data_IF_827903942508
#
_entry.id   IF_827903942508
#
_cell.length_a   1.000
_cell.length_b   1.000
_cell.length_c   1.000
_cell.angle_alpha   90.00
_cell.angle_beta   90.00
_cell.angle_gamma   90.00
#
_symmetry.space_group_name_H-M   'P 1'
#
loop_
_entity.id
_entity.type
_entity.pdbx_description
1 polymer ?
#
# COMPACT_ATOMS: atom_id res chain seq x y z
N UNK A 1 -5.38 3.50 -10.10
CA UNK A 1 -5.97 3.81 -8.74
C UNK A 1 -4.10 4.63 -8.33
N UNK A 2 -4.71 5.79 -7.85
CA UNK A 2 -3.39 6.46 -7.89
C UNK A 2 -3.06 6.67 -6.26
N UNK A 3 -1.73 6.11 -6.15
CA UNK A 3 -1.97 6.07 -3.89
C UNK A 3 -0.80 7.66 -3.72
N UNK A 4 -0.89 8.06 -4.76
CA UNK A 4 0.20 9.42 -4.10
C UNK A 4 -0.90 10.87 -3.94
N UNK A 5 -0.35 11.26 -3.13
CA UNK A 5 -1.30 12.17 -2.46
C UNK A 5 -0.30 13.32 -3.10
N UNK A 6 -0.74 14.43 -3.96
CA UNK A 6 -0.16 15.43 -4.68
C UNK A 6 -0.14 15.70 -6.31
N UNK A 7 -0.87 16.38 -6.77
CA UNK A 7 -1.27 16.29 -8.15
C UNK A 7 -0.87 17.67 -8.50
N UNK A 8 -0.94 18.55 -8.15
CA UNK A 8 -0.47 19.96 -8.78
C UNK A 8 1.07 20.32 -8.89
N UNK A 9 2.05 19.83 -9.57
CA UNK A 9 3.36 20.27 -9.79
C UNK A 9 4.22 18.70 -9.62
N UNK A 10 3.69 18.03 -9.47
CA UNK A 10 4.15 16.72 -8.87
C UNK A 10 5.08 15.66 -10.25
N UNK A 11 4.70 16.13 -11.39
CA UNK A 11 5.09 15.91 -12.14
C UNK A 11 6.36 16.19 -13.18
N UNK A 12 7.41 17.01 -12.06
CA UNK A 12 8.55 17.84 -11.80
C UNK A 12 9.25 17.11 -10.93
N UNK A 13 8.61 16.82 -9.93
CA UNK A 13 9.43 16.65 -8.29
C UNK A 13 10.36 15.39 -8.93
N UNK A 14 9.46 14.47 -9.37
CA UNK A 14 9.77 12.67 -9.46
C UNK A 14 8.83 12.34 -10.33
N UNK A 15 9.78 11.11 -10.91
CA UNK A 15 9.41 10.43 -11.95
C UNK A 15 8.68 8.85 -11.72
N UNK A 16 7.86 8.41 -11.88
CA UNK A 16 6.45 7.59 -11.25
C UNK A 16 6.13 6.45 -12.15
N UNK A 17 7.35 5.85 -12.32
CA UNK A 17 6.86 4.15 -13.26
C UNK A 17 6.17 3.14 -12.63
N UNK A 18 5.28 2.13 -13.25
CA UNK A 18 4.42 1.19 -13.14
C UNK A 18 4.53 -0.03 -14.23
N UNK A 19 4.89 -1.39 -13.73
CA UNK A 19 5.01 -2.25 -14.49
C UNK A 19 4.07 -3.80 -14.07
N UNK A 20 3.35 -4.56 -14.76
CA UNK A 20 3.24 -5.65 -14.47
C UNK A 20 4.25 -6.86 -14.10
N UNK A 21 4.02 -7.49 -13.05
CA UNK A 21 5.09 -8.32 -12.34
C UNK A 21 4.75 -9.58 -13.79
N UNK A 22 5.73 -10.14 -13.65
CA UNK A 22 5.90 -12.05 -14.30
C UNK A 22 4.69 -12.48 -13.69
N UNK A 23 3.85 -14.02 -14.83
CA UNK A 23 3.49 -14.60 -14.23
C UNK A 23 3.64 -15.39 -13.23
N UNK A 24 4.52 -15.87 -12.86
CA UNK A 24 5.22 -16.37 -11.52
C UNK A 24 5.20 -15.79 -10.08
N UNK A 25 5.31 -14.17 -10.38
CA UNK A 25 5.40 -13.02 -9.25
C UNK A 25 3.91 -12.83 -9.42
N UNK A 26 3.25 -12.61 -10.30
CA UNK A 26 2.05 -12.28 -10.12
C UNK A 26 0.60 -12.85 -9.21
N UNK A 27 1.02 -14.01 -9.00
CA UNK A 27 0.45 -15.10 -7.61
C UNK A 27 0.39 -14.41 -6.45
N UNK A 28 1.65 -13.45 -6.18
CA UNK A 28 1.79 -12.83 -4.43
C UNK A 28 1.66 -11.07 -4.90
N UNK A 29 2.12 -10.63 -6.11
CA UNK A 29 2.72 -9.23 -6.23
C UNK A 29 1.60 -8.69 -7.22
N UNK A 30 0.84 -7.71 -6.81
CA UNK A 30 -0.06 -6.74 -7.57
C UNK A 30 0.68 -5.77 -8.68
N UNK A 31 1.71 -5.21 -8.25
CA UNK A 31 2.16 -4.46 -9.31
C UNK A 31 3.77 -4.56 -9.08
N UNK A 32 4.86 -4.06 -9.52
CA UNK A 32 6.12 -3.28 -9.63
C UNK A 32 5.82 -1.95 -9.75
N UNK A 33 6.74 -0.97 -8.84
CA UNK A 33 6.83 0.10 -9.25
C UNK A 33 7.83 1.00 -8.69
N UNK A 34 8.81 2.43 -9.76
CA UNK A 34 9.52 3.01 -9.22
C UNK A 34 9.48 4.69 -9.13
N UNK A 35 10.00 5.05 -8.21
CA UNK A 35 10.17 6.23 -7.68
C UNK A 35 11.78 6.87 -8.64
N UNK A 36 12.07 8.12 -8.81
CA UNK A 36 13.35 8.96 -8.85
C UNK A 36 13.26 9.88 -8.90
N UNK A 37 13.82 10.44 -8.42
CA UNK A 37 14.05 12.03 -8.20
C UNK A 37 15.46 12.83 -7.85
N UNK A 38 15.64 13.83 -8.71
CA UNK A 38 16.55 15.10 -8.45
C UNK A 38 16.49 16.27 -7.91
N UNK A 39 16.94 16.81 -6.67
CA UNK A 39 16.28 17.62 -6.08
C UNK A 39 17.42 18.48 -4.98
N UNK A 40 18.87 17.90 -6.34
CA UNK A 40 19.83 18.99 -5.61
C UNK A 40 19.85 20.35 -5.57
N UNK A 41 18.87 21.51 -6.73
CA UNK A 41 19.01 22.38 -6.82
C UNK A 41 17.68 22.96 -6.18
N UNK A 42 16.80 21.89 -5.93
CA UNK A 42 15.31 22.31 -5.04
C UNK A 42 14.95 22.19 -3.81
N UNK A 43 15.83 21.61 -2.92
CA UNK A 43 15.92 20.94 -1.80
C UNK A 43 14.66 19.86 -1.72
N UNK A 44 14.78 19.58 -0.06
CA UNK A 44 13.95 18.39 0.37
C UNK A 44 12.14 18.38 -0.14
N UNK A 45 11.45 17.43 -0.49
CA UNK A 45 10.45 17.51 -0.51
C UNK A 45 9.50 16.35 0.52
N UNK A 46 8.67 16.82 1.25
CA UNK A 46 7.79 16.12 1.88
C UNK A 46 6.62 15.29 1.39
N UNK A 47 6.44 13.57 0.47
CA UNK A 47 5.86 13.29 -0.07
C UNK A 47 4.68 12.25 1.06
N UNK A 48 3.77 12.40 1.01
CA UNK A 48 2.79 11.80 1.51
C UNK A 48 1.65 10.76 0.07
N UNK A 49 1.92 9.66 1.10
CA UNK A 49 0.92 8.79 0.10
C UNK A 49 -0.11 7.58 0.87
N UNK A 50 -1.26 7.83 0.28
CA UNK A 50 -2.44 7.14 0.54
C UNK A 50 -1.72 5.42 0.54
N UNK A 51 -1.35 4.60 1.73
CA UNK A 51 -1.17 3.01 1.35
C UNK A 51 -2.45 2.52 0.71
N UNK A 52 -2.27 1.34 0.55
CA UNK A 52 -2.90 0.26 0.56
C UNK A 52 -2.78 -0.89 1.42
N UNK A 53 -3.93 -2.13 1.81
CA UNK A 53 -3.52 -3.12 2.67
C UNK A 53 -2.63 -3.79 1.91
N UNK A 54 -1.01 -3.64 1.90
CA UNK A 54 -0.15 -4.09 0.98
C UNK A 54 0.92 -4.02 1.67
N UNK A 55 1.90 -5.22 1.61
CA UNK A 55 3.07 -5.31 2.51
C UNK A 55 3.95 -4.86 1.07
N UNK A 56 5.24 -3.95 1.25
CA UNK A 56 5.93 -3.86 -0.18
C UNK A 56 7.51 -4.00 0.26
N UNK A 57 8.02 -4.51 -0.66
CA UNK A 57 9.29 -5.04 -0.33
C UNK A 57 10.11 -3.60 -1.56
N UNK A 58 10.78 -2.97 -1.32
CA UNK A 58 11.68 -1.66 -1.75
C UNK A 58 13.42 -2.17 -1.87
N UNK A 59 13.66 -1.94 -2.92
CA UNK A 59 15.22 -1.49 -2.99
C UNK A 59 15.19 0.29 -2.89
N UNK A 60 16.15 0.72 -2.27
CA UNK A 60 16.57 1.63 -2.19
C UNK A 60 17.19 2.71 -2.04
N UNK A 61 18.13 3.88 -2.54
CA UNK A 61 19.28 4.33 -2.53
C UNK A 61 19.26 5.65 -3.03
N UNK A 62 20.34 5.96 -2.89
CA UNK A 62 20.65 7.96 -3.53
C UNK A 62 21.45 8.69 -1.94
N UNK A 63 21.18 9.56 -2.42
CA UNK A 63 22.26 10.49 -1.91
C UNK A 63 21.80 10.50 -0.29
N UNK A 64 20.67 10.39 0.17
CA UNK A 64 20.81 10.20 1.27
C UNK A 64 21.09 9.07 2.22
N UNK A 65 22.14 9.10 3.39
CA UNK A 65 22.37 8.08 3.71
C UNK A 65 21.67 7.36 4.72
N UNK A 66 20.61 8.13 5.41
CA UNK A 66 19.87 6.93 5.75
C UNK A 66 18.27 7.33 5.88
N UNK A 67 17.20 6.91 5.56
CA UNK A 67 16.03 6.97 5.30
C UNK A 67 15.51 5.89 5.80
N UNK A 68 13.86 5.85 6.38
CA UNK A 68 13.36 5.49 7.36
C UNK A 68 13.74 4.49 8.29
N UNK A 69 14.73 5.41 8.92
CA UNK A 69 16.25 5.17 10.36
C UNK A 69 17.09 4.18 9.74
N UNK A 70 17.19 3.84 8.61
CA UNK A 70 18.03 2.78 8.03
C UNK A 70 19.13 3.18 6.82
N UNK A 71 20.31 2.82 7.27
CA UNK A 71 21.34 3.37 6.64
C UNK A 71 20.71 2.88 4.24
N UNK A 72 21.25 3.39 3.79
CA UNK A 72 21.02 3.32 2.25
C UNK A 72 22.19 3.12 1.46
N UNK A 73 22.73 2.35 0.57
CA UNK A 73 21.60 1.80 -0.25
C UNK A 73 21.06 0.62 0.86
N UNK A 74 19.84 -0.03 0.45
CA UNK A 74 19.16 -0.97 1.52
C UNK A 74 18.02 -1.43 0.80
N UNK A 75 17.73 -2.72 0.99
CA UNK A 75 16.81 -3.51 0.52
C UNK A 75 15.45 -3.73 1.77
N UNK A 76 14.66 -3.04 1.66
CA UNK A 76 13.46 -3.18 2.73
C UNK A 76 12.12 -3.77 2.84
N UNK A 77 11.65 -4.28 3.92
CA UNK A 77 9.85 -4.35 3.93
C UNK A 77 9.54 -3.32 4.59
N UNK A 78 8.74 -2.94 4.14
CA UNK A 78 7.57 -1.86 4.40
C UNK A 78 6.22 -2.63 4.89
N UNK A 79 5.97 -2.54 5.83
CA UNK A 79 4.62 -3.39 6.28
C UNK A 79 3.52 -2.55 6.18
N UNK A 80 2.29 -2.68 6.44
CA UNK A 80 1.15 -2.37 6.05
C UNK A 80 0.84 -0.78 7.16
N UNK A 81 0.95 0.55 6.19
CA UNK A 81 0.87 1.39 6.79
C UNK A 81 -0.60 2.16 7.24
N UNK A 82 -0.65 2.10 8.78
CA UNK A 82 -2.24 2.28 9.23
C UNK A 82 -2.39 3.77 8.96
N UNK A 83 -1.99 4.74 9.20
CA UNK A 83 -2.14 6.16 8.42
C UNK A 83 -1.23 6.07 7.30
N UNK A 84 -1.56 8.10 6.32
CA UNK A 84 -0.77 7.96 5.78
C UNK A 84 0.73 7.78 6.15
N UNK A 85 1.59 7.29 4.96
CA UNK A 85 2.66 6.92 4.62
C UNK A 85 3.56 8.65 4.03
N UNK A 86 4.08 9.05 4.82
CA UNK A 86 5.20 10.17 4.50
C UNK A 86 6.82 10.10 4.71
N UNK A 87 7.21 10.45 3.94
CA UNK A 87 8.71 10.75 3.57
C UNK A 87 9.48 11.49 2.72
N UNK A 88 10.53 11.87 3.34
CA UNK A 88 11.40 13.55 2.57
C UNK A 88 12.27 13.00 1.59
N UNK A 89 12.25 13.42 0.89
CA UNK A 89 13.01 13.23 -0.48
C UNK A 89 14.13 14.50 -0.54
N UNK A 90 15.68 13.91 -0.67
CA UNK A 90 16.07 15.05 -1.05
C UNK A 90 17.88 14.71 -2.20
N UNK A 91 18.40 15.72 -2.37
CA UNK A 91 19.38 15.04 -3.42
C UNK A 91 19.20 14.32 -4.25
N UNK A 92 19.40 13.67 -4.93
CA UNK A 92 19.65 12.33 -5.82
C UNK A 92 18.74 10.86 -5.44
N UNK A 93 18.15 10.02 -5.99
CA UNK A 93 17.70 8.97 -5.46
C UNK A 93 16.84 8.33 -5.81
N UNK A 94 16.62 6.82 -6.36
CA UNK A 94 15.01 6.24 -6.35
C UNK A 94 15.14 5.03 -5.41
N UNK A 95 14.12 4.91 -5.85
CA UNK A 95 13.24 3.35 -4.92
C UNK A 95 12.52 2.89 -6.00
N UNK A 96 12.91 1.26 -6.01
CA UNK A 96 12.39 -0.07 -7.12
C UNK A 96 11.63 -0.79 -5.78
N UNK A 97 10.03 -0.95 -5.99
CA UNK A 97 8.99 -1.64 -5.18
C UNK A 97 8.43 -2.40 -5.97
N UNK A 98 8.22 -3.52 -4.90
CA UNK A 98 7.25 -5.07 -5.33
C UNK A 98 5.84 -4.30 -4.40
N UNK A 99 4.61 -4.03 -5.14
CA UNK A 99 3.86 -4.20 -4.07
C UNK A 99 3.04 -5.07 -4.00
N UNK A 100 2.65 -6.06 -3.00
CA UNK A 100 1.72 -7.31 -2.78
C UNK A 100 0.56 -6.95 -2.91
N UNK A 101 -0.09 -7.99 -3.47
CA UNK A 101 -1.58 -8.16 -3.11
C UNK A 101 -1.82 -8.26 -1.63
N UNK A 102 -2.86 -7.78 -0.86
CA UNK A 102 -3.08 -8.19 -0.11
C UNK A 102 -3.20 -9.71 0.89
N UNK A 103 -2.34 -10.03 1.70
CA UNK A 103 -2.28 -11.76 2.41
C UNK A 103 -1.15 -11.91 1.45
N UNK A 104 -0.68 -11.60 0.33
CA UNK A 104 0.42 -12.23 -0.97
C UNK A 104 1.97 -12.40 -0.26
N UNK A 105 2.14 -11.07 0.55
CA UNK A 105 3.69 -11.16 1.19
C UNK A 105 3.80 -12.84 1.89
N UNK A 106 2.43 -12.54 3.12
CA UNK A 106 2.74 -13.92 3.82
C UNK A 106 2.82 -14.99 3.19
N UNK A 107 1.76 -15.06 2.19
CA UNK A 107 1.57 -16.52 1.28
C UNK A 107 3.04 -16.81 0.85
N UNK A 108 3.99 -15.99 0.26
CA UNK A 108 4.94 -16.32 -0.65
C UNK A 108 5.89 -16.30 0.73
N UNK A 109 6.37 -15.79 1.70
CA UNK A 109 7.22 -15.63 3.10
C UNK A 109 7.18 -16.65 3.76
N UNK A 110 5.75 -17.01 4.23
CA UNK A 110 4.96 -17.65 5.34
C UNK A 110 5.57 -16.47 6.86
N UNK A 111 6.12 -15.14 6.57
CA UNK A 111 6.12 -14.11 7.50
C UNK A 111 4.67 -13.48 8.13
N UNK A 112 4.61 -13.33 9.38
CA UNK A 112 3.42 -12.74 10.15
C UNK A 112 3.43 -11.47 9.80
N UNK A 113 2.64 -11.30 8.94
CA UNK A 113 2.30 -9.59 8.62
C UNK A 113 1.49 -8.53 9.46
N UNK A 114 1.38 -9.06 10.65
CA UNK A 114 0.80 -8.49 11.64
C UNK A 114 2.18 -7.64 12.42
N UNK A 115 3.13 -8.26 12.68
CA UNK A 115 4.41 -7.94 12.98
C UNK A 115 5.01 -7.30 12.31
N UNK A 116 5.09 -7.17 11.17
CA UNK A 116 5.38 -5.95 10.48
C UNK A 116 4.26 -4.70 9.97
N UNK A 117 3.73 -4.66 10.84
CA UNK A 117 2.15 -3.48 10.77
C UNK A 117 2.91 -2.26 11.19
N UNK A 118 2.66 -1.12 10.63
CA UNK A 118 3.39 0.08 10.99
C UNK A 118 4.80 0.01 11.25
N UNK A 119 5.88 -0.83 10.55
CA UNK A 119 7.16 -0.83 10.82
C UNK A 119 7.96 -1.02 9.24
N UNK A 120 9.10 -0.46 9.46
CA UNK A 120 9.81 -0.68 7.92
C UNK A 120 11.32 -1.21 8.72
N UNK A 121 11.48 -2.14 7.91
CA UNK A 121 12.80 -3.20 8.33
C UNK A 121 13.63 -3.38 7.52
N UNK A 122 14.59 -3.55 7.35
CA UNK A 122 15.88 -4.34 6.03
C UNK A 122 15.00 -5.95 6.00
N UNK A 123 15.51 -6.11 4.52
CA UNK A 123 14.84 -7.38 4.62
C UNK A 123 16.37 -8.53 4.91
N UNK A 124 15.78 -9.87 5.68
CA UNK A 124 17.05 -10.24 6.10
C UNK A 124 17.24 -11.50 4.92
N UNK A 125 18.43 -11.84 5.00
CA UNK A 125 19.09 -12.94 4.37
C UNK A 125 18.70 -13.91 3.63
N UNK A 126 17.59 -14.42 4.95
CA UNK A 126 16.54 -15.48 5.01
C UNK A 126 15.41 -15.12 4.39
N UNK A 127 14.39 -14.52 3.73
CA UNK A 127 13.36 -13.77 3.36
C UNK A 127 13.22 -14.54 2.02
N UNK A 128 14.57 -14.93 1.35
CA UNK A 128 14.37 -15.15 -0.27
C UNK A 128 15.56 -16.21 -0.40
N UNK A 129 15.79 -17.15 0.82
CA UNK A 129 16.15 -18.26 0.84
C UNK A 129 18.09 -17.85 0.38
N UNK A 130 18.50 -16.96 0.13
CA UNK A 130 19.41 -16.18 -0.52
C UNK A 130 19.88 -14.78 -0.86
N UNK A 131 21.28 -14.41 -0.67
CA UNK A 131 20.84 -12.89 -0.45
C UNK A 131 20.93 -12.63 -1.64
N UNK A 132 20.14 -11.62 -1.78
CA UNK A 132 20.09 -10.70 -2.98
C UNK A 132 20.54 -9.34 -3.41
N UNK A 133 21.23 -9.77 -4.53
CA UNK A 133 22.11 -8.54 -5.10
C UNK A 133 21.23 -7.78 -5.87
N UNK A 134 20.66 -6.78 -5.62
CA UNK A 134 20.20 -6.00 -6.10
C UNK A 134 20.98 -4.85 -5.80
N UNK A 135 21.17 -4.40 -7.55
CA UNK A 135 21.93 -3.43 -7.85
C UNK A 135 21.00 -1.74 -7.90
N UNK A 136 22.40 -0.59 -8.21
CA UNK A 136 21.36 0.65 -7.78
C UNK A 136 20.91 0.92 -9.43
N UNK A 137 20.44 0.43 -9.98
CA UNK A 137 19.35 0.33 -11.55
C UNK A 137 18.06 0.13 -11.28
N UNK A 138 17.28 0.78 -12.25
CA UNK A 138 15.76 0.38 -11.47
C UNK A 138 15.57 -0.38 -12.59
N UNK A 139 15.83 -0.75 -13.92
CA UNK A 139 15.55 -1.61 -14.56
C UNK A 139 15.94 -3.03 -13.73
N UNK A 140 17.61 -2.91 -13.92
CA UNK A 140 17.94 -4.47 -12.96
C UNK A 140 17.69 -4.79 -11.34
N UNK A 141 17.11 -3.75 -10.57
CA UNK A 141 16.37 -4.18 -9.56
C UNK A 141 15.26 -4.63 -9.42
N UNK A 142 14.31 -4.09 -10.24
CA UNK A 142 12.89 -4.42 -11.09
C UNK A 142 12.91 -5.89 -11.28
N UNK A 143 13.75 -6.42 -12.11
CA UNK A 143 13.79 -7.57 -13.07
C UNK A 143 14.07 -8.62 -11.22
N UNK A 144 15.77 -8.11 -10.38
CA UNK A 144 15.95 -9.00 -9.54
C UNK A 144 14.83 -8.96 -9.28
N UNK A 145 14.17 -8.63 -8.53
CA UNK A 145 12.98 -8.23 -7.31
C UNK A 145 11.83 -9.64 -8.40
N UNK A 146 11.42 -9.17 -9.36
CA UNK A 146 10.49 -9.60 -9.88
C UNK A 146 10.94 -11.17 -10.03
N UNK A 147 11.95 -11.77 -10.18
CA UNK A 147 12.83 -12.99 -10.23
C UNK A 147 12.83 -13.60 -9.12
N UNK A 148 12.89 -12.91 -7.89
CA UNK A 148 13.60 -13.55 -6.14
C UNK A 148 11.81 -13.85 -6.21
N UNK A 149 10.85 -12.99 -6.23
CA UNK A 149 9.37 -13.36 -5.84
C UNK A 149 8.87 -14.42 -6.62
N UNK A 150 8.95 -14.54 -7.91
CA UNK A 150 8.65 -14.91 -8.74
C UNK A 150 9.27 -16.90 -8.77
N UNK A 151 10.54 -16.71 -8.08
CA UNK A 151 11.59 -18.28 -7.57
C UNK A 151 10.66 -19.05 -7.01
N UNK A 152 9.37 -18.95 -6.05
CA UNK A 152 9.08 -19.51 -5.62
C UNK A 152 8.05 -20.63 -6.66
N UNK A 153 8.09 -22.25 -6.49
CA UNK A 153 7.60 -22.91 -7.20
C UNK A 153 6.06 -23.44 -6.40
N UNK A 154 6.09 -23.55 -5.48
CA UNK A 154 5.12 -23.55 -4.56
C UNK A 154 3.53 -22.94 -4.75
N UNK A 155 2.64 -23.87 -4.94
CA UNK A 155 1.16 -23.19 -4.93
C UNK A 155 1.26 -22.32 -3.93
N UNK A 156 0.09 -20.86 -3.82
CA UNK A 156 -0.25 -20.19 -2.78
C UNK A 156 -1.11 -21.44 -2.11
N UNK A 157 -0.91 -21.06 -0.51
CA UNK A 157 -1.48 -22.00 0.18
C UNK A 157 -3.35 -22.18 0.39
N UNK A 158 -3.73 -22.74 0.81
CA UNK A 158 -5.48 -22.99 0.50
C UNK A 158 -5.81 -21.76 1.66
N UNK A 159 -5.36 -21.35 3.07
CA UNK A 159 -6.04 -19.80 3.39
C UNK A 159 -5.95 -18.64 2.50
N UNK A 160 -4.64 -18.36 1.62
CA UNK A 160 -4.47 -17.35 0.85
C UNK A 160 -5.89 -17.32 -0.05
N UNK A 161 -5.54 -18.06 -0.97
CA UNK A 161 -6.70 -18.79 -2.15
C UNK A 161 -8.05 -18.63 -1.60
N UNK A 162 -8.68 -19.02 0.08
CA UNK A 162 -9.64 -18.77 0.45
C UNK A 162 -9.76 -17.32 0.79
N UNK A 163 -8.88 -16.87 1.22
CA UNK A 163 -8.87 -15.16 1.70
C UNK A 163 -9.12 -14.27 0.26
N UNK A 164 -8.51 -14.33 -0.76
CA UNK A 164 -8.76 -13.47 -1.73
C UNK A 164 -9.68 -13.02 -2.41
N UNK A 165 -10.35 -13.99 -2.68
CA UNK A 165 -12.03 -13.50 -2.98
C UNK A 165 -12.61 -12.56 -2.52
N UNK A 166 -12.79 -13.22 -0.72
CA UNK A 166 -12.81 -12.25 0.32
C UNK A 166 -12.57 -10.47 0.38
N UNK A 167 -11.16 -10.20 0.24
CA UNK A 167 -10.38 -9.25 -0.40
C UNK A 167 -11.24 -8.60 -1.70
N UNK A 168 -10.67 -8.94 -2.92
CA UNK A 168 -12.07 -8.75 -3.73
C UNK A 168 -13.18 -8.32 -3.94
N UNK A 169 -14.25 -8.87 -3.15
CA UNK A 169 -15.71 -8.36 -2.62
C UNK A 169 -15.79 -7.07 -1.78
N UNK A 170 -14.82 -7.24 -1.24
CA UNK A 170 -14.50 -5.78 0.12
C UNK A 170 -13.98 -4.54 -0.82
N UNK A 171 -13.06 -4.45 -1.98
CA UNK A 171 -12.50 -3.51 -2.47
C UNK A 171 -13.55 -3.15 -3.56
N UNK A 172 -14.27 -4.26 -4.10
CA UNK A 172 -15.32 -4.20 -5.19
C UNK A 172 -16.78 -3.82 -4.86
N UNK A 173 -17.24 -4.41 -4.03
CA UNK A 173 -18.66 -4.16 -3.41
C UNK A 173 -18.77 -3.55 -2.64
N UNK A 174 -19.52 -1.62 -2.94
CA UNK A 174 -19.53 -0.85 -2.27
C UNK A 174 -20.26 -0.85 -1.25
N UNK A 175 -21.45 -1.93 -1.17
CA UNK A 175 -22.25 -1.91 -0.31
C UNK A 175 -22.21 -2.96 0.65
N UNK A 176 -20.84 -3.08 1.18
CA UNK A 176 -20.12 -3.70 2.37
C UNK A 176 -19.84 -2.75 2.97
N UNK A 177 -20.57 -1.78 4.20
CA UNK A 177 -20.11 -0.58 5.20
C UNK A 177 -19.55 -1.82 6.34
N UNK A 178 -20.38 -2.49 6.83
CA UNK A 178 -19.95 -3.29 8.09
C UNK A 178 -19.21 -4.55 8.19
N UNK A 179 -18.61 -4.71 9.43
CA UNK A 179 -17.83 -6.03 9.28
C UNK A 179 -18.84 -7.51 9.38
N UNK A 180 -20.07 -6.87 9.73
CA UNK A 180 -21.28 -8.67 9.69
C UNK A 180 -20.94 -8.65 8.65
N UNK A 181 -21.23 -7.74 7.42
CA UNK A 181 -21.74 -7.82 6.28
C UNK A 181 -20.70 -8.67 5.45
N UNK A 182 -19.26 -8.44 5.82
CA UNK A 182 -18.25 -9.17 5.25
C UNK A 182 -18.06 -10.54 5.36
N UNK A 183 -18.40 -10.41 7.04
CA UNK A 183 -18.57 -11.95 8.00
C UNK A 183 -19.12 -12.97 7.35
N UNK A 184 -20.47 -12.45 6.57
CA UNK A 184 -21.60 -13.60 5.93
C UNK A 184 -20.88 -14.30 4.71
N UNK A 185 -20.07 -13.77 3.74
CA UNK A 185 -18.94 -14.06 3.09
C UNK A 185 -17.66 -14.37 2.94
N UNK A 186 -17.30 -14.36 4.59
CA UNK A 186 -16.02 -15.35 4.83
C UNK A 186 -16.21 -16.90 4.85
N UNK A 187 -15.55 -17.60 4.70
CA UNK A 187 -15.18 -18.94 4.36
C UNK A 187 -14.91 -19.20 5.91
N UNK A 188 -14.62 -18.86 6.77
CA UNK A 188 -14.95 -19.12 8.16
C UNK A 188 -15.24 -18.09 9.23
N UNK A 189 -15.83 -18.87 10.61
CA UNK A 189 -15.78 -18.21 11.55
C UNK A 189 -15.25 -16.82 11.31
N UNK A 190 -15.84 -15.98 11.99
CA UNK A 190 -15.55 -14.34 12.61
C UNK A 190 -14.40 -14.40 13.35
N UNK A 191 -13.91 -15.34 14.41
CA UNK A 191 -12.61 -15.49 15.06
C UNK A 191 -11.64 -15.78 14.28
N UNK A 192 -11.53 -16.54 13.29
CA UNK A 192 -10.35 -17.24 12.57
C UNK A 192 -10.57 -16.09 11.64
N UNK A 193 -12.09 -15.77 10.63
CA UNK A 193 -11.34 -14.65 9.55
C UNK A 193 -10.77 -13.40 10.23
N UNK A 194 -11.09 -13.14 11.36
CA UNK A 194 -10.31 -11.59 12.47
C UNK A 194 -8.76 -12.36 12.17
N UNK A 195 -8.36 -13.71 12.71
CA UNK A 195 -6.67 -14.07 13.19
C UNK A 195 -6.38 -13.78 11.85
N UNK A 196 -7.00 -14.80 10.64
CA UNK A 196 -6.17 -14.98 8.72
C UNK A 196 -6.27 -13.28 8.74
N UNK A 197 -6.76 -12.04 9.34
CA UNK A 197 -6.82 -11.06 8.40
C UNK A 197 -5.52 -10.34 8.86
N UNK A 198 -5.29 -11.00 10.40
CA UNK A 198 -4.11 -9.92 11.51
C UNK A 198 -3.06 -10.76 10.62
N UNK A 199 -2.91 -12.26 10.68
CA UNK A 199 -1.41 -12.48 10.08
C UNK A 199 -1.15 -12.53 8.77
N UNK A 200 -2.31 -13.08 7.73
CA UNK A 200 -2.02 -12.87 6.58
C UNK A 200 -1.93 -10.78 6.13
N UNK A 201 -3.01 -10.09 5.77
CA UNK A 201 -2.73 -8.61 5.95
C UNK A 201 -2.42 -8.31 6.79
N UNK A 202 -2.00 -7.96 7.99
CA UNK A 202 -1.73 -7.52 9.17
C UNK A 202 -2.26 -6.36 9.86
N UNK A 203 -3.21 -6.44 9.53
CA UNK A 203 -4.37 -5.29 10.10
C UNK A 203 -5.91 -6.03 10.01
N UNK A 204 -6.63 -4.99 10.78
CA UNK A 204 -8.25 -5.99 11.21
C UNK A 204 -8.78 -6.04 9.80
N UNK A 205 -9.99 -6.66 9.96
CA UNK A 205 -11.10 -6.76 8.60
C UNK A 205 -11.68 -5.09 8.96
N UNK A 206 -12.08 -4.41 9.82
CA UNK A 206 -12.44 -3.50 9.85
C UNK A 206 -11.67 -2.25 9.12
N UNK A 207 -10.59 -2.23 9.73
CA UNK A 207 -9.48 -1.22 9.31
C UNK A 207 -9.56 -1.23 7.37
N UNK A 208 -9.36 -2.99 6.88
CA UNK A 208 -9.48 -2.81 5.58
C UNK A 208 -10.70 -2.11 5.16
N UNK A 209 -11.48 -2.38 5.36
CA UNK A 209 -12.98 -1.98 4.94
C UNK A 209 -13.30 -0.57 4.68
N UNK A 210 -12.94 0.35 6.02
CA UNK A 210 -12.56 1.51 6.20
C UNK A 210 -11.73 2.10 5.22
N UNK A 211 -10.58 1.64 4.75
CA UNK A 211 -9.13 1.68 4.18
C UNK A 211 -10.00 2.05 2.71
N UNK A 212 -10.91 1.01 2.43
CA UNK A 212 -11.33 0.63 0.77
C UNK A 212 -12.13 1.70 0.78
N UNK A 213 -13.38 2.33 1.45
CA UNK A 213 -14.18 2.83 1.11
C UNK A 213 -13.49 4.90 1.57
N UNK A 214 -12.29 4.54 2.21
CA UNK A 214 -11.97 6.16 2.16
C UNK A 214 -10.86 6.05 0.99
N UNK A 215 -10.24 5.72 0.52
CA UNK A 215 -9.68 5.38 -1.42
C UNK A 215 -11.16 5.71 -2.30
N UNK A 216 -11.96 4.92 -2.07
CA UNK A 216 -13.17 5.49 -3.27
C UNK A 216 -13.45 6.73 -2.73
N UNK A 217 -13.89 7.55 -1.62
CA UNK A 217 -14.22 8.88 -1.11
C UNK A 217 -12.80 9.63 -1.77
N UNK A 218 -11.99 9.77 -2.04
CA UNK A 218 -10.88 10.46 -2.36
C UNK A 218 -10.93 10.29 -3.72
N UNK A 219 -11.12 9.30 -4.64
CA UNK A 219 -11.61 9.18 -5.80
C UNK A 219 -13.18 9.68 -6.13
N UNK A 220 -13.74 9.87 -5.61
CA UNK A 220 -14.68 11.03 -5.85
C UNK A 220 -14.66 12.34 -5.71
N UNK A 221 -13.82 12.59 -4.66
CA UNK A 221 -13.44 14.20 -4.33
C UNK A 221 -12.61 14.51 -5.48
N UNK A 222 -11.49 13.15 -5.69
CA UNK A 222 -11.18 14.09 -7.15
C UNK A 222 -11.27 14.42 -8.29
N UNK A 223 -12.56 13.33 -8.59
CA UNK A 223 -13.30 13.81 -9.69
C UNK A 223 -14.83 14.21 -10.24
N UNK A 224 -15.22 14.98 -8.39
CA UNK A 224 -15.97 15.27 -8.57
C UNK A 224 -16.29 16.96 -8.08
N UNK A 225 -15.99 18.12 -8.71
CA UNK A 225 -15.83 19.38 -8.14
C UNK A 225 -17.22 19.81 -7.20
N UNK A 226 -16.59 19.94 -6.38
CA UNK A 226 -18.28 20.63 -5.55
C UNK A 226 -19.00 18.98 -4.72
N UNK A 227 -18.35 18.50 -4.27
CA UNK A 227 -18.89 17.40 -4.10
C UNK A 227 -19.05 17.18 -2.62
N UNK A 228 -20.72 16.89 -2.32
CA UNK A 228 -21.69 17.24 -1.05
C UNK A 228 -20.77 15.77 0.20
N UNK A 229 -20.30 16.25 0.98
CA UNK A 229 -19.54 15.64 1.85
C UNK A 229 -20.69 15.25 2.86
N UNK A 230 -21.50 15.54 3.21
CA UNK A 230 -22.60 14.82 3.51
C UNK A 230 -23.05 13.40 3.08
N UNK A 231 -23.87 13.60 1.55
CA UNK A 231 -24.06 12.42 0.56
C UNK A 231 -23.34 11.45 0.61
N UNK A 232 -21.61 11.96 0.14
CA UNK A 232 -20.56 10.97 0.01
C UNK A 232 -20.94 10.01 1.51
N UNK A 233 -20.37 10.42 2.54
CA UNK A 233 -20.61 9.87 3.73
C UNK A 233 -21.48 8.73 3.72
N UNK A 234 -22.77 9.22 3.87
CA UNK A 234 -24.10 8.61 3.74
C UNK A 234 -23.99 7.19 2.83
N UNK A 235 -23.84 7.58 1.47
CA UNK A 235 -23.65 6.75 0.20
C UNK A 235 -22.38 5.40 1.07
N UNK A 236 -21.49 5.84 1.07
CA UNK A 236 -20.39 5.34 1.32
C UNK A 236 -20.33 4.39 3.40
N UNK A 237 -21.62 4.60 3.64
CA UNK A 237 -21.83 4.12 4.54
C UNK A 237 -21.34 4.42 6.13
N UNK A 238 -21.03 5.62 6.00
CA UNK A 238 -21.01 6.46 7.63
C UNK A 238 -22.25 6.75 8.11
N UNK A 239 -22.17 6.96 9.24
CA UNK A 239 -23.58 7.69 10.28
C UNK A 239 -23.76 8.95 9.46
N UNK A 240 -22.66 9.78 9.43
CA UNK A 240 -22.79 11.15 9.21
C UNK A 240 -21.38 11.55 8.84
N UNK A 241 -21.16 13.14 8.01
CA UNK A 241 -20.36 13.92 7.93
C UNK A 241 -19.42 13.93 8.93
N UNK A 242 -19.46 14.06 10.05
CA UNK A 242 -18.72 14.00 11.15
C UNK A 242 -17.46 12.92 11.10
N UNK A 243 -18.40 11.96 11.31
CA UNK A 243 -17.46 10.01 11.44
C UNK A 243 -16.86 10.09 10.52
N UNK A 244 -17.19 10.53 9.02
CA UNK A 244 -16.63 10.22 7.90
C UNK A 244 -15.33 11.42 7.78
N UNK A 245 -15.53 12.75 8.26
CA UNK A 245 -14.36 13.65 8.40
C UNK A 245 -13.64 13.28 9.49
N UNK A 246 -13.67 12.21 10.78
CA UNK A 246 -12.86 11.82 11.98
C UNK A 246 -12.01 10.99 11.03
N UNK A 247 -12.76 10.19 10.59
CA UNK A 247 -12.01 8.50 9.70
C UNK A 247 -10.91 9.16 8.83
N UNK A 248 -11.28 10.08 7.62
CA UNK A 248 -10.64 10.79 6.88
C UNK A 248 -9.46 11.54 7.27
N UNK A 249 -9.51 12.39 8.21
CA UNK A 249 -8.39 12.89 8.67
C UNK A 249 -7.27 11.73 9.76
N UNK A 250 -8.37 11.08 10.41
CA UNK A 250 -6.95 9.66 10.76
C UNK A 250 -6.51 9.10 10.07
N UNK A 251 -7.01 8.68 9.00
CA UNK A 251 -6.37 7.90 7.91
C UNK A 251 -5.26 8.72 6.62
N UNK A 252 -5.97 9.69 6.16
CA UNK A 252 -5.48 10.44 5.64
C UNK A 252 -4.60 11.73 5.68
N UNK A 253 -4.80 11.85 7.23
CA UNK A 253 -3.94 13.00 8.10
C UNK A 253 -4.27 14.57 7.47
N UNK A 254 -5.67 14.48 6.43
CA UNK A 254 -6.51 15.91 6.22
C UNK A 254 -7.51 15.50 6.25
N UNK A 255 -8.58 16.81 6.24
CA UNK A 255 -10.00 16.77 6.61
C UNK A 255 -10.59 16.45 4.84
N UNK A 256 -11.67 16.01 4.40
CA UNK A 256 -12.28 16.26 3.31
C UNK A 256 -11.82 17.18 2.62
N UNK A 257 -12.23 18.50 3.24
CA UNK A 257 -12.10 19.72 2.73
C UNK A 257 -10.96 20.20 2.33
N UNK A 258 -10.02 20.09 3.00
CA UNK A 258 -8.85 20.56 3.26
C UNK A 258 -7.76 18.82 1.36
N UNK A 259 -8.82 17.93 1.18
CA UNK A 259 -8.06 17.32 0.43
C UNK A 259 -8.87 17.71 -0.87
N UNK A 260 -9.88 18.16 -0.87
CA UNK A 260 -10.80 18.84 -2.27
C UNK A 260 -10.23 19.52 -2.74
N UNK A 261 -9.46 20.65 -1.44
CA UNK A 261 -8.67 21.70 -1.80
C UNK A 261 -7.49 22.02 -2.38
N UNK A 262 -6.60 20.70 -2.37
CA UNK A 262 -5.13 20.14 -2.86
C UNK A 262 -5.53 19.73 -4.01
N UNK A 263 -6.70 18.58 -4.45
CA UNK A 263 -6.72 17.22 -5.00
C UNK A 263 -7.89 17.25 -6.05
N UNK A 264 -9.10 18.17 -5.55
CA UNK A 264 -9.87 18.28 -6.50
C UNK A 264 -10.22 19.17 -7.87
N UNK A 265 -10.60 18.41 -8.41
CA UNK A 265 -10.88 19.32 -9.87
C UNK A 265 -11.32 20.27 -10.24
#
# INVERSE_FOLDING_TARGET
MRGVVGRAGTGSVFDLHRWAPSPDAARFVEQFWSVSWDRRADGPFESAVITFPAIHITREWGDDVVRHGVSLPNTLVHGVVPKVFRTTISGRGAVVGARFHPGGFTARFGRDAGELTGRVVPVDDELFGAPILLDDDIATAGAALDAAVGACTAEPDATYRALTPLLDRMREDGTLHRVEQVMIHAPWSTRTTQRVFRHYVGVPVKWVLCRYRLQQAALEIESTPGVDFADLAVRLGWYDQAHFSNDFRAMLGCTPGEYASRYGS
#
